data_IF_203791506966
#
_entry.id   IF_203791506966
#
_cell.length_a   1.000
_cell.length_b   1.000
_cell.length_c   1.000
_cell.angle_alpha   90.00
_cell.angle_beta   90.00
_cell.angle_gamma   90.00
#
_symmetry.space_group_name_H-M   'P 1'
#
loop_
_entity.id
_entity.type
_entity.pdbx_description
1 polymer ?
#
# COMPACT_ATOMS: atom_id res chain seq x y z
N UNK A 1 3.67 -25.43 26.68
CA UNK A 1 2.68 -24.45 26.95
C UNK A 1 2.60 -23.20 25.43
N UNK A 2 1.22 -22.96 24.75
CA UNK A 2 1.40 -22.69 23.66
C UNK A 2 1.56 -20.77 24.05
N UNK A 3 2.53 -20.26 22.67
CA UNK A 3 2.84 -18.85 22.91
C UNK A 3 2.26 -18.16 21.90
N UNK A 4 1.56 -17.03 21.64
CA UNK A 4 0.98 -16.25 21.00
C UNK A 4 2.07 -14.99 20.33
N UNK A 5 2.12 -14.75 19.54
CA UNK A 5 3.71 -13.65 19.22
C UNK A 5 2.61 -12.81 18.57
N UNK A 6 3.03 -11.17 18.71
CA UNK A 6 2.02 -9.75 17.99
C UNK A 6 3.61 -9.03 17.69
N UNK A 7 3.77 -9.09 16.22
CA UNK A 7 4.48 -8.09 15.31
C UNK A 7 4.19 -6.99 14.76
N UNK A 8 4.47 -6.11 15.53
CA UNK A 8 4.49 -4.99 15.11
C UNK A 8 5.69 -4.27 14.37
N UNK A 9 5.37 -4.40 13.34
CA UNK A 9 6.43 -3.97 11.49
C UNK A 9 6.37 -2.54 11.40
N UNK A 10 8.11 -1.89 10.84
CA UNK A 10 8.03 -1.05 10.50
C UNK A 10 8.74 -1.43 9.58
N UNK A 11 9.64 0.27 8.53
CA UNK A 11 10.50 0.10 7.58
C UNK A 11 11.89 -0.86 7.84
N UNK A 12 12.34 -0.15 9.09
CA UNK A 12 13.85 -0.97 9.62
C UNK A 12 13.73 -1.80 10.40
N UNK A 13 12.86 -2.03 11.50
CA UNK A 13 12.79 -3.02 12.15
C UNK A 13 11.59 -3.33 12.45
N UNK A 14 11.11 -4.57 13.00
CA UNK A 14 9.76 -5.33 13.70
C UNK A 14 10.43 -5.52 15.53
N UNK A 15 8.84 -4.95 15.80
CA UNK A 15 8.82 -5.76 17.32
C UNK A 15 8.09 -6.42 17.71
N UNK A 16 8.46 -7.90 18.14
CA UNK A 16 7.97 -8.95 18.65
C UNK A 16 7.58 -8.90 19.96
N UNK A 17 6.53 -8.85 20.40
CA UNK A 17 5.44 -9.61 21.60
C UNK A 17 5.50 -10.73 21.94
N UNK A 18 5.47 -11.27 23.00
CA UNK A 18 5.11 -12.74 23.17
C UNK A 18 4.38 -12.91 24.03
N UNK A 19 3.26 -13.76 24.22
CA UNK A 19 2.05 -13.89 25.64
C UNK A 19 1.81 -15.77 25.57
N UNK A 20 1.76 -15.39 26.81
CA UNK A 20 0.90 -17.10 27.05
C UNK A 20 0.12 -17.59 26.81
N UNK A 21 -1.06 -18.80 27.33
CA UNK A 21 -2.25 -18.46 27.24
C UNK A 21 -2.91 -18.13 28.79
N UNK A 22 -2.25 -17.78 29.90
CA UNK A 22 -2.66 -17.06 31.22
C UNK A 22 -2.83 -15.13 30.82
N UNK A 23 -2.21 -14.90 29.72
CA UNK A 23 -2.37 -13.34 29.57
C UNK A 23 -0.92 -12.90 30.07
N UNK A 24 0.04 -13.81 30.48
CA UNK A 24 1.53 -12.86 31.25
C UNK A 24 1.76 -12.50 29.80
N UNK A 25 2.56 -11.58 29.48
CA UNK A 25 3.41 -10.83 29.14
C UNK A 25 4.89 -11.62 28.66
N UNK A 26 5.27 -12.46 27.79
CA UNK A 26 6.50 -12.60 27.84
C UNK A 26 7.91 -11.63 27.02
N UNK A 27 8.81 -12.09 26.69
CA UNK A 27 9.90 -11.30 25.92
C UNK A 27 9.59 -10.44 24.67
N UNK A 28 10.12 -9.28 24.55
CA UNK A 28 10.28 -8.33 23.72
C UNK A 28 11.03 -8.34 22.84
N UNK A 29 11.06 -8.36 21.46
CA UNK A 29 12.54 -8.73 20.91
C UNK A 29 12.17 -7.52 19.60
N UNK A 30 12.96 -6.87 19.62
CA UNK A 30 13.57 -5.90 18.46
C UNK A 30 14.15 -7.15 17.18
N UNK A 31 14.00 -6.85 16.25
CA UNK A 31 14.12 -7.56 15.29
C UNK A 31 14.66 -6.75 14.00
N UNK A 32 15.74 -6.53 13.07
CA UNK A 32 16.06 -5.64 12.20
C UNK A 32 15.55 -6.44 11.20
N UNK A 33 14.72 -5.71 10.29
CA UNK A 33 14.12 -5.93 8.64
C UNK A 33 15.03 -6.81 7.38
N UNK A 34 16.19 -7.43 7.70
CA UNK A 34 17.38 -8.29 7.02
C UNK A 34 16.53 -9.85 7.01
N UNK A 35 16.43 -9.83 5.94
CA UNK A 35 15.94 -11.42 5.96
C UNK A 35 16.81 -12.14 6.53
N UNK A 36 17.96 -12.26 7.11
CA UNK A 36 18.50 -13.08 7.33
C UNK A 36 18.55 -13.43 9.01
N UNK A 37 17.94 -11.90 9.39
CA UNK A 37 17.83 -11.69 10.64
C UNK A 37 16.41 -12.09 11.32
N UNK A 38 16.03 -11.90 10.11
CA UNK A 38 14.26 -12.35 10.59
C UNK A 38 14.10 -13.57 10.63
N UNK A 39 14.73 -14.72 9.50
CA UNK A 39 15.06 -15.68 9.58
C UNK A 39 15.38 -16.52 11.04
N UNK A 40 16.19 -15.72 11.69
CA UNK A 40 17.65 -16.28 12.26
C UNK A 40 16.52 -16.34 13.88
N UNK A 41 15.73 -15.09 13.40
CA UNK A 41 14.80 -14.93 15.03
C UNK A 41 13.35 -15.85 15.11
N UNK A 42 12.66 -16.48 13.52
CA UNK A 42 11.86 -17.26 13.18
C UNK A 42 12.36 -18.60 13.85
N UNK A 43 13.85 -18.83 13.26
CA UNK A 43 13.96 -20.46 13.86
C UNK A 43 14.24 -20.24 15.65
N UNK A 44 14.32 -19.27 16.30
CA UNK A 44 13.98 -19.19 17.85
C UNK A 44 12.57 -19.33 18.41
N UNK A 45 11.79 -19.30 17.70
CA UNK A 45 9.98 -19.37 17.93
C UNK A 45 10.02 -21.32 17.75
N UNK A 46 8.93 -21.26 18.71
CA UNK A 46 8.08 -22.86 18.79
C UNK A 46 7.81 -22.88 16.90
N UNK A 47 7.83 -24.32 16.78
CA UNK A 47 7.48 -24.90 15.08
C UNK A 47 5.50 -24.60 15.33
N UNK A 48 4.96 -24.16 14.53
CA UNK A 48 4.16 -23.37 14.12
C UNK A 48 2.88 -22.72 15.16
N UNK A 49 4.14 -22.00 15.81
CA UNK A 49 3.98 -20.71 16.42
C UNK A 49 2.68 -19.50 15.69
N UNK A 50 1.24 -18.94 16.22
CA UNK A 50 0.65 -18.41 15.87
C UNK A 50 1.06 -16.47 16.05
N UNK A 51 1.88 -16.18 14.82
CA UNK A 51 2.36 -14.77 14.45
C UNK A 51 1.43 -13.88 14.30
N UNK A 52 0.83 -12.59 14.67
CA UNK A 52 0.13 -11.83 14.27
C UNK A 52 0.75 -10.16 13.80
N UNK A 53 0.58 -10.35 12.64
CA UNK A 53 1.03 -8.96 11.81
C UNK A 53 0.38 -7.81 11.89
N UNK A 54 0.58 -6.81 11.42
CA UNK A 54 -0.16 -5.54 11.59
C UNK A 54 -0.01 -5.35 9.93
N UNK A 55 -1.07 -5.07 9.36
CA UNK A 55 -1.01 -4.73 7.94
C UNK A 55 0.27 -3.01 7.78
N UNK A 56 1.27 -3.53 7.19
CA UNK A 56 1.71 -2.71 6.83
C UNK A 56 2.72 -2.39 5.22
N UNK A 57 3.44 -1.43 4.56
CA UNK A 57 3.39 -1.95 3.46
C UNK A 57 4.28 -2.96 3.18
N UNK A 58 5.05 -3.31 3.62
CA UNK A 58 6.27 -4.20 3.30
C UNK A 58 6.26 -5.64 3.96
N UNK A 59 4.90 -5.74 4.41
CA UNK A 59 4.21 -7.25 5.17
C UNK A 59 4.66 -8.80 4.46
N UNK A 60 4.78 -8.48 3.00
CA UNK A 60 4.80 -9.28 1.80
C UNK A 60 5.38 -10.30 2.02
N UNK A 61 7.16 -9.76 2.20
CA UNK A 61 8.21 -10.98 2.01
C UNK A 61 8.05 -11.59 3.63
N UNK A 62 7.45 -10.53 4.79
CA UNK A 62 7.48 -10.78 6.28
C UNK A 62 6.55 -12.21 6.17
N UNK A 63 5.57 -12.45 5.86
CA UNK A 63 4.64 -13.90 5.62
C UNK A 63 5.36 -14.70 5.06
N UNK A 64 5.90 -14.35 3.90
CA UNK A 64 6.38 -15.34 3.33
C UNK A 64 7.67 -16.21 4.13
N UNK A 65 9.03 -15.41 4.80
CA UNK A 65 9.50 -15.96 5.61
C UNK A 65 9.01 -16.62 7.26
N UNK A 66 7.76 -16.26 7.61
CA UNK A 66 7.25 -17.27 8.46
C UNK A 66 6.47 -18.65 8.22
N UNK A 67 5.79 -18.16 6.85
CA UNK A 67 5.15 -19.66 6.49
C UNK A 67 6.18 -20.20 6.17
N UNK A 68 7.62 -19.95 5.13
CA UNK A 68 8.44 -20.89 5.23
C UNK A 68 9.29 -21.28 6.61
N UNK A 69 9.51 -20.62 7.65
CA UNK A 69 9.41 -21.49 8.79
C UNK A 69 8.81 -22.07 9.49
N UNK A 70 7.45 -22.69 8.90
CA UNK A 70 6.27 -23.21 9.56
C UNK A 70 6.10 -22.65 10.62
N UNK A 71 5.47 -21.57 10.72
CA UNK A 71 4.66 -20.89 11.24
C UNK A 71 3.55 -20.39 11.02
N UNK A 72 2.31 -19.92 11.71
CA UNK A 72 1.13 -19.64 11.26
C UNK A 72 0.77 -18.08 11.10
N UNK A 73 1.07 -17.18 10.38
CA UNK A 73 0.98 -15.88 10.49
C UNK A 73 -0.72 -15.58 9.91
N UNK A 74 -1.20 -14.65 11.06
CA UNK A 74 -2.54 -13.80 10.64
C UNK A 74 -1.85 -12.27 10.64
N UNK A 75 -2.27 -11.88 9.26
CA UNK A 75 -2.66 -10.31 9.18
C UNK A 75 -3.82 -9.75 9.95
N UNK A 76 -3.50 -8.57 10.07
CA UNK A 76 -4.46 -7.78 11.04
C UNK A 76 -4.78 -6.47 10.27
N UNK A 77 -5.82 -6.01 10.55
CA UNK A 77 -6.45 -4.46 10.33
C UNK A 77 -5.59 -3.32 11.05
N UNK A 78 -4.76 -2.68 10.61
CA UNK A 78 -3.89 -1.86 11.67
C UNK A 78 -4.93 -1.08 12.60
N UNK A 79 -5.90 -0.49 11.53
CA UNK A 79 -7.13 0.75 11.67
C UNK A 79 -7.88 0.16 13.17
N UNK A 80 -8.46 -1.11 12.23
CA UNK A 80 -9.35 -1.82 13.62
C UNK A 80 -8.92 -2.71 14.84
N UNK A 81 -7.35 -2.74 14.71
CA UNK A 81 -6.32 -3.52 15.88
C UNK A 81 -6.54 -2.40 16.67
N UNK A 82 -5.79 -1.17 16.08
CA UNK A 82 -5.75 -0.21 16.98
C UNK A 82 -7.08 0.29 17.94
N UNK A 83 -8.06 0.50 16.99
CA UNK A 83 -9.53 0.83 17.73
C UNK A 83 -9.21 -0.28 18.39
N UNK A 84 -9.34 -1.48 18.73
CA UNK A 84 -9.68 -2.70 20.31
C UNK A 84 -9.13 -2.69 20.67
N UNK A 85 -7.73 -2.21 20.71
CA UNK A 85 -6.55 -2.06 21.36
C UNK A 85 -6.80 -1.47 22.74
N UNK A 86 -7.60 -0.14 22.35
CA UNK A 86 -7.89 0.86 22.90
C UNK A 86 -6.74 1.53 24.01
N UNK A 87 -5.57 1.81 23.12
CA UNK A 87 -4.77 2.40 24.48
C UNK A 87 -4.51 3.75 23.66
N UNK A 88 -4.68 4.84 24.43
CA UNK A 88 -4.20 6.10 25.02
C UNK A 88 -2.83 6.72 24.17
N UNK A 89 -1.56 5.65 25.20
CA UNK A 89 -0.24 5.57 24.89
C UNK A 89 0.64 4.93 23.67
N UNK A 90 1.18 5.40 22.65
CA UNK A 90 1.18 4.77 21.49
C UNK A 90 3.25 4.24 21.87
N UNK A 91 3.37 2.57 21.93
CA UNK A 91 4.86 2.36 21.73
C UNK A 91 4.66 1.11 21.22
N UNK A 92 6.07 0.65 20.29
CA UNK A 92 5.81 -0.30 19.71
C UNK A 92 5.71 -1.66 20.36
N UNK A 93 5.89 -1.36 21.76
CA UNK A 93 5.81 -2.87 22.61
C UNK A 93 4.66 -3.09 22.76
N UNK A 94 4.04 -1.74 22.92
CA UNK A 94 2.35 -2.44 23.43
C UNK A 94 1.89 -2.35 22.04
N UNK A 95 2.02 -2.02 21.37
CA UNK A 95 1.59 -2.21 20.09
C UNK A 95 1.19 -3.91 19.49
N UNK A 96 2.58 -4.01 19.65
CA UNK A 96 3.05 -5.51 19.71
C UNK A 96 2.31 -6.75 20.87
N UNK A 97 2.30 -5.96 22.32
CA UNK A 97 1.58 -6.97 22.82
C UNK A 97 0.23 -6.98 22.83
N UNK A 98 -0.41 -5.54 22.32
CA UNK A 98 -1.99 -5.73 22.13
C UNK A 98 -2.19 -6.84 21.15
N UNK A 99 -1.47 -6.50 19.61
CA UNK A 99 -1.72 -7.79 18.89
C UNK A 99 -1.63 -9.01 19.32
N UNK A 100 -0.55 -9.92 20.04
CA UNK A 100 -0.47 -10.72 20.95
C UNK A 100 -1.87 -11.07 21.64
N UNK A 101 -1.95 -10.14 22.38
CA UNK A 101 -3.45 -10.40 23.17
C UNK A 101 -4.86 -10.37 22.26
N UNK A 102 -4.80 -9.78 21.23
CA UNK A 102 -6.10 -9.91 20.05
C UNK A 102 -5.89 -11.27 19.51
N UNK A 103 -4.45 -11.81 19.27
CA UNK A 103 -4.61 -13.07 18.47
C UNK A 103 -5.17 -14.18 19.75
N UNK A 104 -4.29 -14.18 20.84
CA UNK A 104 -4.69 -14.89 22.02
C UNK A 104 -6.07 -14.99 21.86
N UNK A 105 -7.36 -14.17 22.07
CA UNK A 105 -8.17 -14.06 22.64
C UNK A 105 -9.41 -14.42 21.38
N UNK A 106 -8.69 -14.47 20.18
CA UNK A 106 -9.14 -14.80 19.00
C UNK A 106 -10.11 -13.62 18.28
N UNK A 107 -10.09 -12.69 18.77
CA UNK A 107 -10.91 -10.90 18.28
C UNK A 107 -9.77 -10.99 17.39
N UNK A 108 -8.56 -10.85 16.98
CA UNK A 108 -8.24 -10.25 16.08
C UNK A 108 -8.39 -9.81 14.99
N UNK A 109 -8.58 -8.57 14.71
CA UNK A 109 -9.31 -8.11 13.34
C UNK A 109 -8.29 -8.69 11.61
N UNK A 110 -8.85 -10.11 11.29
CA UNK A 110 -7.69 -10.56 10.42
C UNK A 110 -8.12 -10.05 9.07
N UNK A 111 -7.31 -9.59 8.63
CA UNK A 111 -7.33 -9.97 6.91
C UNK A 111 -6.99 -11.16 5.93
N UNK A 112 -7.82 -11.45 5.14
CA UNK A 112 -7.44 -12.55 4.25
C UNK A 112 -6.23 -11.95 3.99
N UNK A 113 -4.95 -13.31 3.70
CA UNK A 113 -3.76 -13.28 3.41
C UNK A 113 -3.88 -13.99 1.71
N UNK A 114 -3.75 -13.67 0.77
CA UNK A 114 -4.01 -13.99 -0.80
C UNK A 114 -2.45 -15.25 -0.84
N UNK A 115 -1.96 -16.25 -1.53
CA UNK A 115 -1.14 -16.64 -2.07
C UNK A 115 -0.28 -15.90 -2.71
N UNK A 116 1.18 -16.25 -2.22
CA UNK A 116 2.14 -15.34 -3.06
C UNK A 116 1.91 -15.01 -4.43
N UNK A 117 1.20 -15.63 -5.40
CA UNK A 117 1.41 -15.65 -6.73
C UNK A 117 0.21 -14.59 -6.88
N UNK A 118 -0.93 -14.52 -6.44
CA UNK A 118 -2.11 -13.85 -6.56
C UNK A 118 -1.46 -12.57 -6.01
N UNK A 119 -0.63 -12.39 -4.78
CA UNK A 119 -0.31 -11.08 -4.15
C UNK A 119 0.53 -9.96 -4.98
N UNK A 120 1.45 -10.85 -6.12
CA UNK A 120 2.53 -10.52 -7.00
C UNK A 120 1.81 -9.81 -8.35
N UNK A 121 0.65 -11.03 -8.57
CA UNK A 121 -0.79 -10.51 -9.98
C UNK A 121 -1.24 -9.12 -9.26
N UNK A 122 -1.59 -8.97 -8.73
CA UNK A 122 -2.58 -7.98 -7.64
C UNK A 122 -1.68 -6.34 -7.95
N UNK A 123 -0.39 -6.78 -8.17
CA UNK A 123 0.48 -5.51 -8.54
C UNK A 123 0.22 -4.60 -9.35
N UNK A 124 -0.61 -4.99 -10.61
CA UNK A 124 -0.97 -4.95 -11.85
C UNK A 124 -2.04 -4.07 -11.44
N UNK A 125 -3.01 -4.15 -11.16
CA UNK A 125 -4.07 -3.47 -10.84
C UNK A 125 -4.01 -2.66 -9.92
N UNK A 126 -2.93 -2.45 -9.37
CA UNK A 126 -2.50 -1.13 -7.74
C UNK A 126 -1.84 -0.35 -9.12
N UNK A 127 -1.14 -0.88 -9.42
CA UNK A 127 -0.29 -0.09 -10.65
C UNK A 127 -1.07 1.04 -11.50
N UNK A 128 -2.30 -0.08 -12.20
CA UNK A 128 -3.14 0.74 -12.90
C UNK A 128 -3.95 1.86 -12.11
N UNK A 129 -4.24 1.62 -10.90
CA UNK A 129 -4.48 3.07 -10.21
C UNK A 129 -4.16 3.88 -10.11
N UNK A 130 -2.34 3.32 -9.91
CA UNK A 130 -1.94 4.96 -9.39
C UNK A 130 -1.08 5.81 -10.42
N UNK A 131 -1.55 5.31 -11.71
CA UNK A 131 -1.30 6.01 -13.26
C UNK A 131 -2.97 6.54 -13.44
N UNK A 132 -4.10 5.97 -13.59
CA UNK A 132 -5.15 6.85 -13.19
C UNK A 132 -5.45 7.44 -12.44
N UNK A 133 -4.88 8.40 -11.36
CA UNK A 133 -4.95 8.63 -10.54
C UNK A 133 -3.39 10.09 -10.83
N UNK A 134 -2.86 9.94 -11.18
CA UNK A 134 -1.30 10.71 -12.36
C UNK A 134 -2.24 10.78 -13.40
N UNK A 135 -3.27 10.55 -14.24
CA UNK A 135 -3.88 11.19 -15.44
C UNK A 135 -5.29 11.88 -14.90
N UNK A 136 -5.51 11.53 -13.73
CA UNK A 136 -6.61 12.52 -13.31
C UNK A 136 -6.09 13.84 -12.68
N UNK A 137 -4.69 13.81 -12.24
CA UNK A 137 -4.12 14.68 -11.33
C UNK A 137 -3.63 15.67 -12.95
N UNK A 138 -2.82 15.20 -13.86
CA UNK A 138 -2.55 15.81 -15.05
C UNK A 138 -3.63 16.67 -15.79
N UNK A 139 -5.15 16.17 -15.64
CA UNK A 139 -5.87 16.57 -16.46
C UNK A 139 -6.85 17.51 -15.55
N UNK A 140 -6.53 17.36 -14.20
CA UNK A 140 -7.53 18.45 -13.63
C UNK A 140 -6.63 20.16 -13.38
N UNK A 141 -5.19 19.49 -13.41
CA UNK A 141 -4.09 20.62 -13.36
C UNK A 141 -4.23 21.70 -14.86
N UNK A 142 -4.39 20.96 -15.75
CA UNK A 142 -4.52 21.14 -17.41
C UNK A 142 -6.03 22.40 -16.94
N UNK A 143 -7.02 21.86 -16.72
CA UNK A 143 -8.10 22.35 -16.58
C UNK A 143 -7.72 23.81 -15.83
N UNK A 144 -7.56 23.55 -14.66
CA UNK A 144 -7.04 25.04 -13.53
C UNK A 144 -6.29 25.92 -14.46
N UNK A 145 -5.51 24.99 -15.10
CA UNK A 145 -4.58 26.08 -15.89
C UNK A 145 -4.93 27.42 -16.99
N UNK A 146 -6.16 26.58 -17.96
CA UNK A 146 -6.87 27.42 -18.83
C UNK A 146 -7.92 27.84 -18.21
N UNK A 147 -8.84 27.39 -17.11
CA UNK A 147 -9.52 28.46 -16.14
C UNK A 147 -9.28 29.52 -15.67
N UNK A 148 -7.56 29.93 -15.23
CA UNK A 148 -7.11 30.91 -14.56
C UNK A 148 -7.13 32.07 -16.04
N UNK A 149 -6.90 31.68 -16.91
CA UNK A 149 -7.28 32.61 -18.09
C UNK A 149 -8.80 33.01 -19.24
N UNK A 150 -9.62 32.03 -18.39
CA UNK A 150 -10.71 32.27 -18.74
C UNK A 150 -11.18 31.73 -20.56
N UNK A 151 -10.21 30.44 -20.47
CA UNK A 151 -9.95 29.79 -21.80
C UNK A 151 -11.06 28.27 -21.61
N UNK A 152 -12.29 28.34 -22.22
CA UNK A 152 -13.11 27.27 -21.96
C UNK A 152 -13.14 27.36 -23.35
N UNK A 153 -13.23 25.27 -23.18
CA UNK A 153 -13.40 24.90 -24.18
C UNK A 153 -14.65 24.02 -24.14
N UNK A 154 -15.99 24.44 -24.88
CA UNK A 154 -17.31 23.83 -24.53
C UNK A 154 -17.47 22.92 -25.69
N UNK A 155 -17.00 22.49 -26.57
CA UNK A 155 -17.79 22.04 -27.93
C UNK A 155 -16.88 20.59 -27.66
N UNK A 156 -16.22 20.48 -26.81
CA UNK A 156 -16.19 18.59 -26.45
C UNK A 156 -16.60 18.61 -24.99
N UNK A 157 -17.05 17.23 -24.75
CA UNK A 157 -17.02 16.90 -23.62
C UNK A 157 -16.03 16.45 -22.72
N UNK A 158 -14.76 15.80 -23.84
CA UNK A 158 -13.52 15.63 -23.44
C UNK A 158 -12.14 16.58 -23.70
N UNK A 159 -11.89 17.49 -23.26
CA UNK A 159 -11.06 18.30 -24.18
C UNK A 159 -9.67 17.63 -24.60
N UNK A 160 -9.22 16.60 -23.72
CA UNK A 160 -8.18 15.68 -24.36
C UNK A 160 -8.61 14.47 -25.37
N UNK A 161 -9.92 14.37 -25.79
CA UNK A 161 -9.48 13.61 -27.16
C UNK A 161 -9.27 14.44 -28.33
N UNK A 162 -8.93 13.72 -29.27
CA UNK A 162 -8.73 14.22 -30.88
C UNK A 162 -9.05 15.64 -30.94
N UNK A 163 -10.30 15.96 -30.85
CA UNK A 163 -10.62 17.52 -31.60
C UNK A 163 -10.39 18.45 -30.46
N UNK A 164 -10.28 17.92 -28.89
CA UNK A 164 -10.30 18.81 -27.85
C UNK A 164 -9.41 19.39 -27.92
N UNK A 165 -8.09 18.22 -28.18
CA UNK A 165 -6.78 18.92 -28.36
C UNK A 165 -6.37 19.78 -29.65
N UNK A 166 -6.77 19.78 -30.48
CA UNK A 166 -6.69 20.26 -32.20
C UNK A 166 -7.39 21.97 -31.33
N UNK A 167 -8.19 22.16 -30.72
CA UNK A 167 -8.66 23.04 -30.62
C UNK A 167 -8.06 23.60 -28.87
N UNK A 168 -7.71 23.00 -28.05
CA UNK A 168 -6.72 23.33 -26.85
C UNK A 168 -5.34 23.71 -27.69
N UNK A 169 -4.84 23.45 -28.86
CA UNK A 169 -3.65 23.59 -29.69
C UNK A 169 -3.88 25.43 -29.91
N UNK A 170 -5.09 25.22 -30.37
CA UNK A 170 -4.77 26.50 -31.42
C UNK A 170 -5.65 28.10 -30.34
N UNK A 171 -5.70 27.23 -28.79
CA UNK A 171 -6.16 28.26 -28.00
C UNK A 171 -5.02 28.65 -26.89
N UNK A 172 -3.89 27.62 -27.17
CA UNK A 172 -2.27 28.07 -26.42
C UNK A 172 -1.80 29.39 -26.45
N UNK A 173 -1.79 29.70 -27.49
CA UNK A 173 -1.42 31.32 -27.73
C UNK A 173 -2.01 32.06 -26.57
N UNK A 174 -3.06 31.93 -26.25
CA UNK A 174 -3.54 32.84 -25.10
C UNK A 174 -3.14 32.51 -23.93
N UNK A 175 -2.32 31.93 -23.52
CA UNK A 175 -1.68 31.82 -22.49
C UNK A 175 -0.53 32.53 -22.30
N UNK A 176 -0.09 32.73 -20.87
CA UNK A 176 1.66 33.47 -20.66
C UNK A 176 2.46 32.31 -20.85
N UNK A 177 3.62 32.71 -21.19
CA UNK A 177 4.92 31.76 -21.53
C UNK A 177 4.79 30.94 -20.57
N UNK A 178 4.99 31.34 -19.70
CA UNK A 178 5.00 29.89 -18.49
C UNK A 178 3.83 29.03 -18.24
N UNK A 179 2.98 29.48 -18.46
CA UNK A 179 1.71 28.90 -18.01
C UNK A 179 1.51 27.71 -19.47
N UNK A 180 1.92 28.17 -20.44
CA UNK A 180 1.67 27.47 -21.66
C UNK A 180 2.82 26.66 -21.63
N UNK A 181 4.20 26.40 -21.29
CA UNK A 181 5.12 25.89 -21.17
C UNK A 181 4.60 24.53 -20.19
N UNK A 182 3.99 25.36 -19.11
CA UNK A 182 3.30 23.87 -18.10
C UNK A 182 2.69 22.95 -18.35
N UNK A 183 1.46 23.66 -19.42
CA UNK A 183 0.73 22.76 -19.63
C UNK A 183 0.93 21.86 -20.96
N UNK A 184 1.72 22.61 -22.13
CA UNK A 184 2.65 21.67 -23.11
C UNK A 184 3.44 20.68 -22.08
N UNK A 185 4.00 20.59 -21.20
CA UNK A 185 4.63 19.36 -20.57
C UNK A 185 3.69 18.53 -19.63
N UNK A 186 2.57 18.87 -19.57
CA UNK A 186 1.70 18.31 -18.99
C UNK A 186 0.87 17.35 -19.79
N UNK A 187 0.90 17.80 -21.00
CA UNK A 187 0.08 17.20 -22.25
C UNK A 187 0.94 16.04 -22.54
N UNK A 188 2.10 16.35 -22.73
CA UNK A 188 3.53 15.15 -22.67
C UNK A 188 3.47 13.75 -21.99
N UNK A 189 3.57 14.56 -21.00
CA UNK A 189 3.23 13.42 -19.40
C UNK A 189 1.75 12.90 -19.72
N UNK A 190 0.48 13.35 -20.26
CA UNK A 190 -0.58 12.78 -19.91
C UNK A 190 -0.32 11.26 -20.89
N UNK A 191 0.29 12.04 -22.50
CA UNK A 191 0.69 10.87 -23.29
C UNK A 191 1.03 9.66 -22.82
N UNK A 192 2.17 10.03 -22.04
CA UNK A 192 2.74 9.06 -21.57
C UNK A 192 1.96 8.01 -20.54
N UNK A 193 1.47 8.64 -19.59
CA UNK A 193 0.63 7.67 -18.61
C UNK A 193 -0.38 6.86 -19.66
N UNK A 194 -0.66 7.39 -20.48
CA UNK A 194 -2.28 7.56 -20.88
C UNK A 194 -1.84 5.79 -21.65
N UNK A 195 -0.41 5.80 -22.55
CA UNK A 195 -0.33 4.63 -23.18
C UNK A 195 0.69 3.62 -22.26
N UNK A 196 1.09 3.99 -20.74
CA UNK A 196 1.19 2.88 -19.75
C UNK A 196 -0.30 2.15 -19.01
N UNK A 197 -1.09 3.53 -19.36
CA UNK A 197 -2.35 2.67 -18.74
C UNK A 197 -2.68 1.05 -19.49
N UNK A 198 -2.96 1.53 -20.80
CA UNK A 198 -3.33 0.79 -21.88
C UNK A 198 -2.56 -0.48 -21.81
N UNK A 199 -1.02 -0.21 -21.73
CA UNK A 199 0.03 -1.45 -21.41
C UNK A 199 -0.70 -2.04 -20.29
N UNK A 200 -0.63 -2.06 -19.17
CA UNK A 200 -1.13 -2.05 -17.89
C UNK A 200 -2.02 -3.14 -18.32
N UNK A 201 -3.25 -2.63 -18.67
CA UNK A 201 -4.43 -3.05 -18.86
C UNK A 201 -4.51 -4.24 -19.75
N UNK A 202 -3.71 -4.47 -20.54
CA UNK A 202 -3.13 -5.37 -21.83
C UNK A 202 -2.50 -6.23 -20.75
N UNK A 203 -1.61 -6.08 -19.90
CA UNK A 203 -1.01 -7.52 -19.01
C UNK A 203 -1.60 -7.45 -18.07
N UNK A 204 -2.95 -6.96 -17.77
CA UNK A 204 -3.85 -7.68 -16.84
C UNK A 204 -4.79 -8.31 -17.01
N UNK A 205 -5.12 -8.28 -18.56
CA UNK A 205 -6.03 -9.38 -19.75
C UNK A 205 -4.85 -10.65 -19.69
N UNK A 206 -3.87 -11.21 -19.38
CA UNK A 206 -2.95 -11.92 -19.72
C UNK A 206 -2.81 -12.53 -18.33
N UNK A 207 -2.69 -12.20 -17.48
CA UNK A 207 -2.27 -12.68 -16.06
C UNK A 207 -3.45 -13.01 -14.92
N UNK A 208 -4.48 -12.50 -15.34
CA UNK A 208 -5.56 -12.38 -14.69
C UNK A 208 -6.83 -13.11 -15.55
#
# INVERSE_FOLDING_TARGET
MKKFYGCDAHKKYSMFGSMDEACNPGLFVRVENSRDQFRDFLHTLPPGSPIALESVGNWYWMIDEMEKAGHVPKLANAGKAKLMMGQINKTDKLDAKGLALLLRNGTLPSVWIPPGELRDQRELPRMRMAFVRVRTMLKNRIHAALAKYAIVIKEFSDIFGVGGRALMASRLGELPPQTRSSVEAQLKLLDQVEEQIKLCEKQIKEVV
#
